data_IF_072091811961
#
_entry.id   IF_072091811961
#
_cell.length_a   1.000
_cell.length_b   1.000
_cell.length_c   1.000
_cell.angle_alpha   90.00
_cell.angle_beta   90.00
_cell.angle_gamma   90.00
#
_symmetry.space_group_name_H-M   'P 1'
#
loop_
_entity.id
_entity.type
_entity.pdbx_description
1 polymer ?
#
# COMPACT_ATOMS: atom_id res chain seq x y z
N UNK A 1 -17.08 18.08 36.62
CA UNK A 1 -16.96 18.26 34.69
C UNK A 1 -16.87 16.77 34.56
N UNK A 2 -17.98 15.91 34.48
CA UNK A 2 -18.21 14.55 34.53
C UNK A 2 -18.54 13.96 32.66
N UNK A 3 -17.95 13.32 32.14
CA UNK A 3 -18.22 12.69 31.02
C UNK A 3 -18.17 11.07 31.14
N UNK A 4 -19.93 11.29 30.93
CA UNK A 4 -20.38 9.59 31.52
C UNK A 4 -19.86 8.69 30.48
N UNK A 5 -19.00 7.62 30.68
CA UNK A 5 -18.71 6.86 29.59
C UNK A 5 -19.07 5.71 29.29
N UNK A 6 -20.61 5.61 29.73
CA UNK A 6 -21.51 4.25 29.14
C UNK A 6 -22.60 4.38 28.45
N UNK A 7 -22.73 5.14 27.29
CA UNK A 7 -24.03 4.99 26.30
C UNK A 7 -23.35 5.22 24.76
N UNK A 8 -22.46 5.00 24.68
CA UNK A 8 -22.35 4.35 23.01
C UNK A 8 -22.91 3.22 22.92
N UNK A 9 -24.54 3.89 22.59
CA UNK A 9 -25.60 2.83 21.84
C UNK A 9 -24.73 2.07 21.11
N UNK A 10 -25.35 0.66 20.98
CA UNK A 10 -25.16 -0.58 20.14
C UNK A 10 -25.33 -0.42 18.82
N UNK A 11 -24.98 0.83 17.81
CA UNK A 11 -24.95 1.24 16.56
C UNK A 11 -23.99 -0.13 16.18
N UNK A 12 -24.75 -0.93 15.26
CA UNK A 12 -23.76 -1.93 14.50
C UNK A 12 -22.68 -1.50 14.23
N UNK A 13 -21.59 -1.43 14.64
CA UNK A 13 -20.12 -0.38 14.09
C UNK A 13 -19.71 -1.61 13.28
N UNK A 14 -19.35 -3.13 12.94
CA UNK A 14 -19.27 -3.89 11.98
C UNK A 14 -19.62 -3.09 10.79
N UNK A 15 -21.76 -2.63 10.55
CA UNK A 15 -22.11 -2.03 9.45
C UNK A 15 -21.28 -1.12 9.04
N UNK A 16 -20.67 0.40 9.86
CA UNK A 16 -19.94 1.04 8.97
C UNK A 16 -18.45 0.81 8.85
N UNK A 17 -17.61 0.00 9.43
CA UNK A 17 -16.73 -0.59 8.73
C UNK A 17 -16.99 -1.60 7.86
N UNK A 18 -17.81 -2.60 7.59
CA UNK A 18 -17.98 -3.13 6.44
C UNK A 18 -17.88 -1.94 5.02
N UNK A 19 -18.81 -0.66 5.38
CA UNK A 19 -19.32 0.28 4.27
C UNK A 19 -18.10 0.87 4.42
N UNK A 20 -17.12 0.88 4.59
CA UNK A 20 -15.80 1.59 4.86
C UNK A 20 -14.52 0.91 3.64
N UNK A 21 -14.62 -0.97 4.14
CA UNK A 21 -14.29 -1.90 3.38
C UNK A 21 -14.71 -1.97 2.20
N UNK A 22 -16.25 -1.74 1.51
CA UNK A 22 -16.80 -1.37 0.51
C UNK A 22 -16.46 -0.51 -0.36
N UNK A 23 -16.11 0.53 0.13
CA UNK A 23 -16.16 2.05 -0.68
C UNK A 23 -14.81 1.77 -0.61
N UNK A 24 -14.11 1.73 0.04
CA UNK A 24 -12.41 1.09 -0.42
C UNK A 24 -12.01 0.23 -1.62
N UNK A 25 -12.40 -0.89 -1.32
CA UNK A 25 -12.46 -1.59 -2.72
C UNK A 25 -13.15 -1.02 -3.95
N UNK A 26 -14.77 -0.25 -3.79
CA UNK A 26 -14.97 0.44 -5.26
C UNK A 26 -14.30 1.42 -5.49
N UNK A 27 -13.60 2.26 -4.51
CA UNK A 27 -12.59 3.76 -5.04
C UNK A 27 -11.72 2.54 -5.78
N UNK A 28 -10.80 1.14 -5.45
CA UNK A 28 -9.72 0.68 -6.11
C UNK A 28 -10.09 -0.71 -6.74
N UNK A 29 -11.84 -0.62 -7.66
CA UNK A 29 -11.99 -1.29 -7.89
C UNK A 29 -10.91 -1.51 -9.74
N UNK A 30 -10.65 -0.45 -10.12
CA UNK A 30 -9.32 -0.45 -11.39
C UNK A 30 -8.71 -1.18 -11.06
N UNK A 31 -7.85 -1.52 -10.07
CA UNK A 31 -6.56 -2.13 -9.44
C UNK A 31 -7.35 -4.25 -9.58
N UNK A 32 -8.65 -4.49 -9.96
CA UNK A 32 -9.01 -5.69 -9.68
C UNK A 32 -9.27 -5.88 -11.27
N UNK A 33 -9.88 -4.67 -11.94
CA UNK A 33 -9.90 -4.90 -13.70
C UNK A 33 -8.90 -5.04 -14.68
N UNK A 34 -7.46 -4.04 -13.82
CA UNK A 34 -6.67 -3.34 -14.67
C UNK A 34 -5.34 -4.21 -13.85
N UNK A 35 -5.19 -5.33 -13.15
CA UNK A 35 -3.93 -5.73 -12.61
C UNK A 35 -2.66 -5.40 -13.09
N UNK A 36 -2.68 -5.35 -14.79
CA UNK A 36 -1.38 -4.88 -15.45
C UNK A 36 -1.10 -3.65 -15.19
N UNK A 37 -2.23 -2.52 -14.71
CA UNK A 37 -1.86 -0.92 -15.35
C UNK A 37 -1.51 -0.54 -14.07
N UNK A 38 -0.53 0.66 -13.44
CA UNK A 38 -0.61 1.17 -12.90
C UNK A 38 -1.69 2.13 -12.23
N UNK A 39 -2.16 2.86 -11.15
CA UNK A 39 -2.81 3.12 -10.50
C UNK A 39 -2.48 4.69 -10.48
N UNK A 40 -1.65 4.96 -11.41
CA UNK A 40 -0.62 6.37 -10.84
C UNK A 40 -0.47 6.78 -12.85
N UNK A 41 0.07 8.51 -12.29
CA UNK A 41 -0.17 9.06 -13.60
C UNK A 41 1.50 8.15 -14.45
N UNK A 42 1.42 8.76 -15.52
CA UNK A 42 2.77 8.10 -16.45
C UNK A 42 3.52 9.29 -15.93
N UNK A 43 3.49 10.45 -15.54
CA UNK A 43 4.22 11.43 -15.30
C UNK A 43 4.65 11.20 -13.64
N UNK A 44 4.14 10.61 -12.91
CA UNK A 44 4.60 9.95 -11.56
C UNK A 44 5.50 9.84 -11.13
N UNK A 45 6.51 10.20 -9.91
CA UNK A 45 7.54 9.51 -9.27
C UNK A 45 7.33 8.20 -9.14
N UNK A 46 6.16 7.91 -8.84
CA UNK A 46 6.01 6.30 -9.19
C UNK A 46 6.17 5.21 -10.24
N UNK A 47 5.92 6.16 -11.19
CA UNK A 47 6.12 5.56 -12.48
C UNK A 47 7.80 5.65 -13.23
N UNK A 48 8.15 6.77 -12.86
CA UNK A 48 9.66 6.75 -13.23
C UNK A 48 10.51 6.89 -12.40
N UNK A 49 10.32 6.26 -11.08
CA UNK A 49 11.50 6.32 -9.94
C UNK A 49 11.05 4.68 -9.55
N UNK A 50 10.23 4.33 -8.48
CA UNK A 50 9.44 3.41 -7.91
C UNK A 50 9.74 2.41 -8.41
N UNK A 51 8.81 2.04 -9.58
CA UNK A 51 8.00 1.21 -10.69
C UNK A 51 9.23 0.33 -10.95
N UNK A 52 10.13 1.13 -11.51
CA UNK A 52 11.50 0.14 -12.29
C UNK A 52 12.59 0.39 -11.56
N UNK A 53 12.62 0.55 -9.96
CA UNK A 53 13.20 0.16 -8.78
C UNK A 53 12.58 -1.38 -8.59
N UNK A 54 11.44 -1.44 -8.18
CA UNK A 54 11.06 -2.46 -7.66
C UNK A 54 11.25 -3.88 -8.72
N UNK A 55 10.35 -2.98 -9.76
CA UNK A 55 11.17 -4.39 -11.29
C UNK A 55 12.52 -5.03 -10.95
N UNK A 56 13.61 -4.13 -11.11
CA UNK A 56 14.96 -4.21 -11.34
C UNK A 56 14.83 -5.08 -9.81
N UNK A 57 14.61 -4.72 -8.90
CA UNK A 57 15.09 -5.95 -7.25
C UNK A 57 14.19 -6.84 -7.38
N UNK A 58 12.79 -7.30 -7.67
CA UNK A 58 12.94 -8.46 -7.90
C UNK A 58 12.97 -9.74 -9.10
N UNK A 59 12.99 -8.72 -10.29
CA UNK A 59 14.45 -9.28 -11.81
C UNK A 59 15.68 -9.78 -11.08
N UNK A 60 16.33 -8.88 -10.25
CA UNK A 60 17.30 -9.59 -9.98
C UNK A 60 16.87 -11.00 -9.00
N UNK A 61 16.40 -10.36 -7.55
CA UNK A 61 16.11 -11.76 -6.67
C UNK A 61 15.34 -13.18 -7.61
N UNK A 62 14.89 -12.81 -8.91
CA UNK A 62 14.18 -14.30 -9.03
C UNK A 62 15.34 -14.86 -10.14
N UNK A 63 16.41 -14.12 -11.03
CA UNK A 63 17.53 -14.59 -11.44
C UNK A 63 18.38 -15.23 -10.61
N UNK A 64 18.68 -14.64 -9.82
CA UNK A 64 19.91 -15.54 -9.14
C UNK A 64 19.74 -15.25 -7.71
N UNK A 65 18.75 -14.76 -6.63
CA UNK A 65 18.30 -14.86 -5.24
C UNK A 65 19.37 -13.75 -4.39
N UNK A 66 19.80 -13.10 -5.14
CA UNK A 66 20.41 -11.78 -5.38
C UNK A 66 19.61 -9.98 -4.39
N UNK A 67 19.93 -9.96 -3.73
CA UNK A 67 19.42 -8.06 -3.33
C UNK A 67 20.47 -7.79 -4.19
N UNK A 68 20.23 -6.93 -5.11
CA UNK A 68 21.02 -5.81 -5.84
C UNK A 68 21.55 -4.83 -5.06
N UNK A 69 23.37 -5.14 -4.87
CA UNK A 69 24.10 -3.44 -4.39
C UNK A 69 24.03 -2.16 -5.01
N UNK A 70 24.14 -2.78 -6.59
CA UNK A 70 23.85 -1.70 -7.13
C UNK A 70 23.45 -1.78 -9.10
N UNK A 71 23.08 -0.26 -9.03
CA UNK A 71 21.98 -0.43 -10.12
C UNK A 71 22.62 0.21 -11.14
N UNK A 72 22.91 -0.55 -12.50
CA UNK A 72 23.52 0.46 -13.78
C UNK A 72 22.78 1.40 -14.87
N UNK A 73 21.70 1.28 -14.09
CA UNK A 73 20.64 2.21 -15.47
C UNK A 73 20.08 3.47 -14.53
N UNK A 74 20.68 3.74 -13.79
CA UNK A 74 20.82 5.32 -13.58
C UNK A 74 22.30 6.22 -13.14
N UNK A 75 22.53 7.83 -14.01
CA UNK A 75 23.74 7.97 -13.61
C UNK A 75 24.89 7.77 -13.63
N UNK A 76 25.29 6.62 -14.55
CA UNK A 76 26.17 5.81 -14.70
C UNK A 76 26.73 4.75 -13.79
N UNK A 77 25.46 4.70 -13.13
CA UNK A 77 25.69 3.42 -11.77
C UNK A 77 25.30 4.19 -10.35
N UNK A 78 24.39 3.68 -9.79
CA UNK A 78 24.62 4.07 -8.18
C UNK A 78 24.19 2.99 -7.08
N UNK A 79 24.45 3.52 -5.55
CA UNK A 79 24.82 2.31 -4.99
C UNK A 79 23.42 1.94 -4.30
N UNK A 80 22.55 1.03 -4.90
CA UNK A 80 21.44 0.68 -4.75
C UNK A 80 20.86 0.58 -3.60
N UNK A 81 21.41 -0.51 -2.90
CA UNK A 81 21.25 -0.63 -1.22
C UNK A 81 21.40 0.51 -0.40
N UNK A 82 21.82 1.21 -0.82
CA UNK A 82 22.09 3.24 0.40
C UNK A 82 20.92 3.86 -0.19
N UNK A 83 20.34 3.27 -1.30
CA UNK A 83 19.67 4.64 -1.90
C UNK A 83 17.84 4.23 -1.16
N UNK A 84 17.86 5.03 -0.50
CA UNK A 84 16.24 5.21 0.03
C UNK A 84 15.26 4.49 -0.62
N UNK A 85 15.37 5.25 -1.80
CA UNK A 85 13.74 5.36 -2.68
C UNK A 85 13.98 3.13 -3.47
N UNK A 86 14.94 3.03 -3.35
CA UNK A 86 15.26 1.47 -3.39
C UNK A 86 14.07 0.40 -2.40
N UNK A 87 14.05 0.82 -1.31
CA UNK A 87 13.11 0.32 -0.45
C UNK A 87 13.28 -0.78 -0.20
N UNK A 88 14.33 -1.79 -0.44
CA UNK A 88 14.57 -2.52 -0.60
C UNK A 88 14.10 -3.22 0.78
N UNK A 89 14.05 -3.03 2.12
CA UNK A 89 14.36 -3.60 3.32
C UNK A 89 12.65 -2.96 4.19
N UNK A 90 11.68 -2.34 3.62
CA UNK A 90 10.86 -1.99 3.71
C UNK A 90 10.01 -3.35 3.81
N UNK A 91 9.40 -3.77 4.79
CA UNK A 91 8.82 -5.56 4.98
C UNK A 91 7.86 -5.34 3.73
N UNK A 92 6.69 -4.18 3.62
CA UNK A 92 5.61 -4.87 2.92
C UNK A 92 6.22 -4.52 1.37
N UNK A 93 7.40 -4.15 0.83
CA UNK A 93 7.99 -4.69 -0.25
C UNK A 93 8.28 -6.12 -0.63
N UNK A 94 8.42 -6.73 0.49
CA UNK A 94 8.62 -7.95 0.37
C UNK A 94 7.59 -8.51 -0.61
N UNK A 95 6.39 -8.43 -0.71
CA UNK A 95 5.77 -9.36 -1.61
C UNK A 95 6.14 -8.54 -3.22
N UNK A 96 7.19 -7.86 -3.35
CA UNK A 96 7.45 -7.92 -5.00
C UNK A 96 8.05 -8.88 -5.30
N UNK A 97 8.97 -9.73 -3.93
CA UNK A 97 10.49 -11.12 -4.87
C UNK A 97 9.28 -11.96 -4.40
N UNK A 98 8.07 -12.04 -4.10
CA UNK A 98 7.03 -13.58 -3.60
C UNK A 98 6.30 -13.62 -5.26
N UNK A 99 6.30 -12.44 -5.91
CA UNK A 99 5.17 -12.31 -6.94
C UNK A 99 6.27 -12.38 -8.43
N UNK A 100 5.53 -12.85 -9.29
CA UNK A 100 7.04 -12.60 -10.71
C UNK A 100 6.31 -11.29 -11.18
N UNK A 101 7.49 -10.76 -11.82
CA UNK A 101 8.02 -9.56 -12.41
C UNK A 101 6.77 -8.88 -13.23
N UNK A 102 5.54 -9.78 -14.40
CA UNK A 102 4.53 -9.26 -14.77
C UNK A 102 3.87 -8.41 -13.66
N UNK A 103 3.79 -9.46 -12.29
CA UNK A 103 2.91 -8.76 -11.15
C UNK A 103 3.31 -7.71 -10.41
N UNK A 104 4.22 -6.99 -10.63
CA UNK A 104 4.65 -5.53 -10.06
C UNK A 104 3.51 -4.32 -10.25
N UNK A 105 3.26 -4.13 -11.28
CA UNK A 105 2.25 -3.29 -11.15
C UNK A 105 0.75 -3.51 -10.36
N UNK A 106 0.13 -4.44 -10.39
CA UNK A 106 -0.93 -5.13 -9.18
C UNK A 106 -0.15 -5.26 -8.33
N UNK A 107 0.69 -5.40 -7.78
CA UNK A 107 1.33 -5.93 -5.86
C UNK A 107 1.81 -4.03 -5.88
N UNK A 108 1.76 -3.40 -6.73
CA UNK A 108 1.83 -1.77 -6.40
C UNK A 108 0.38 -1.34 -6.09
N UNK A 109 -0.60 -1.65 -6.60
CA UNK A 109 -2.25 -1.34 -6.34
C UNK A 109 -1.75 -1.95 -4.96
N UNK A 110 -2.22 -2.84 -4.76
CA UNK A 110 -2.55 -4.33 -3.72
C UNK A 110 -1.98 -3.44 -2.03
N UNK A 111 -0.40 -3.24 -2.30
CA UNK A 111 -0.13 -2.17 -1.62
C UNK A 111 -0.84 -1.33 -1.02
N UNK A 112 -1.02 -0.22 -1.93
CA UNK A 112 -1.74 1.46 -1.88
C UNK A 112 -2.84 1.36 -1.69
N UNK A 113 -3.61 -0.08 -2.00
CA UNK A 113 -5.38 -0.56 -1.47
C UNK A 113 -4.84 -1.15 0.33
N UNK A 114 -4.16 -1.78 0.68
CA UNK A 114 -4.02 -1.87 1.55
C UNK A 114 -3.38 -0.86 2.78
N UNK A 115 -2.42 0.12 2.29
CA UNK A 115 -2.33 1.05 3.09
C UNK A 115 -3.44 1.89 3.64
N UNK A 116 -4.14 2.62 2.53
CA UNK A 116 -5.18 3.47 2.59
C UNK A 116 -6.69 2.95 3.56
N UNK A 117 -6.67 0.89 3.46
CA UNK A 117 -7.48 0.75 4.33
C UNK A 117 -7.34 0.47 5.73
N UNK A 118 -5.76 0.12 5.87
CA UNK A 118 -5.39 0.22 7.08
C UNK A 118 -5.50 1.79 7.61
N UNK A 119 -5.44 2.45 7.38
CA UNK A 119 -5.50 4.04 7.68
C UNK A 119 -6.52 4.41 8.34
N UNK A 120 -7.33 3.63 6.83
CA UNK A 120 -9.09 4.03 7.21
C UNK A 120 -9.80 3.32 8.76
N UNK A 121 -9.38 2.05 8.64
CA UNK A 121 -9.63 1.05 9.75
C UNK A 121 -8.93 1.74 11.15
N UNK A 122 -7.67 2.19 10.96
CA UNK A 122 -7.09 2.83 12.19
C UNK A 122 -8.09 4.14 12.44
N UNK A 123 -8.19 5.26 11.76
CA UNK A 123 -8.48 6.45 11.98
C UNK A 123 -9.62 5.64 12.52
N UNK A 124 -10.89 5.26 11.90
CA UNK A 124 -12.29 4.56 12.27
C UNK A 124 -11.98 4.30 13.99
N UNK A 125 -11.14 3.21 14.25
CA UNK A 125 -10.99 2.32 15.68
C UNK A 125 -10.40 4.18 16.64
N UNK A 126 -9.71 4.82 16.17
CA UNK A 126 -9.36 6.16 17.00
C UNK A 126 -10.72 6.84 17.09
N UNK A 127 -11.32 7.29 16.14
CA UNK A 127 -12.38 8.08 16.25
C UNK A 127 -13.80 7.25 17.38
N UNK A 128 -13.53 5.96 17.34
CA UNK A 128 -14.79 4.82 17.94
C UNK A 128 -13.99 4.98 19.47
N UNK A 129 -12.74 5.29 19.69
CA UNK A 129 -11.84 5.41 20.72
C UNK A 129 -12.58 6.65 21.33
N UNK A 130 -12.14 7.78 20.56
CA UNK A 130 -12.46 9.29 21.17
C UNK A 130 -13.99 9.51 21.58
N UNK A 131 -14.80 8.14 21.14
CA UNK A 131 -15.89 8.97 21.86
C UNK A 131 -16.87 9.48 21.02
N UNK A 132 -16.65 9.46 19.64
CA UNK A 132 -18.09 9.65 18.41
C UNK A 132 -18.80 8.31 18.07
N UNK A 133 -19.79 8.62 17.38
CA UNK A 133 -20.69 7.52 17.03
C UNK A 133 -20.14 6.92 16.05
N UNK A 134 -20.99 5.58 15.40
CA UNK A 134 -20.25 5.13 14.40
C UNK A 134 -19.95 5.24 12.82
N UNK A 135 -21.30 6.50 13.25
CA UNK A 135 -21.49 7.33 11.56
C UNK A 135 -20.81 8.78 11.39
N UNK A 136 -20.69 9.23 12.79
CA UNK A 136 -19.16 10.22 12.90
C UNK A 136 -17.99 9.43 13.09
N UNK A 137 -17.73 8.35 13.48
CA UNK A 137 -16.18 8.05 13.20
C UNK A 137 -16.26 7.41 11.80
#
# INVERSE_FOLDING_TARGET
MGILPWRFRLTPTHKCLGLLVILCVVYFSDILLHPGELLYSPVSDVTWLHYPFRLFAAESFHANGSIPLWCPYSNSGQPFQADLHSGLFYPPNFLFYLFPTSAVPAVFGWLTWGHVLVAGISMFAYARHQGLSPFGA
#
